data_IF_387952803483
#
_entry.id   IF_387952803483
#
_cell.length_a   1.000
_cell.length_b   1.000
_cell.length_c   1.000
_cell.angle_alpha   90.00
_cell.angle_beta   90.00
_cell.angle_gamma   90.00
#
_symmetry.space_group_name_H-M   'P 1'
#
loop_
_entity.id
_entity.type
_entity.pdbx_description
1 polymer ?
#
# COMPACT_ATOMS: atom_id res chain seq x y z
N UNK A 1 11.93 9.39 -1.04
CA UNK A 1 11.76 7.83 -1.99
C UNK A 1 12.36 7.29 -1.58
N UNK A 2 11.78 6.00 -1.51
CA UNK A 2 12.21 4.39 -1.16
C UNK A 2 11.87 3.34 -2.09
N UNK A 3 13.35 3.43 -3.00
CA UNK A 3 12.59 3.05 -4.22
C UNK A 3 12.66 1.44 -4.29
N UNK A 4 13.71 0.48 -3.47
CA UNK A 4 13.38 -1.21 -2.93
C UNK A 4 13.59 -0.80 -1.56
N UNK A 5 12.60 -1.80 -0.59
CA UNK A 5 13.10 -2.02 0.75
C UNK A 5 13.38 -3.51 0.94
N UNK A 6 13.40 -4.44 0.04
CA UNK A 6 13.76 -5.53 0.29
C UNK A 6 14.44 -5.50 -0.94
N UNK A 7 16.12 -5.71 -1.14
CA UNK A 7 17.04 -5.66 -2.74
C UNK A 7 17.13 -6.93 -2.32
N UNK A 8 17.10 -7.70 -1.93
CA UNK A 8 17.47 -9.55 -1.48
C UNK A 8 16.22 -10.00 -2.82
N UNK A 9 14.67 -9.59 -2.30
CA UNK A 9 14.19 -9.77 -2.68
C UNK A 9 13.70 -9.59 -4.30
N UNK A 10 14.26 -8.40 -4.59
CA UNK A 10 13.96 -7.20 -5.78
C UNK A 10 15.18 -8.68 -6.72
N UNK A 11 16.21 -8.71 -6.34
CA UNK A 11 17.26 -9.85 -6.91
C UNK A 11 16.85 -10.85 -7.43
N UNK A 12 16.37 -11.69 -6.12
CA UNK A 12 16.16 -13.08 -6.15
C UNK A 12 14.72 -13.66 -7.29
N UNK A 13 13.94 -12.32 -6.56
CA UNK A 13 12.49 -12.91 -7.25
C UNK A 13 11.40 -13.60 -5.85
N UNK A 14 12.03 -13.32 -4.64
CA UNK A 14 11.28 -13.62 -2.97
C UNK A 14 10.21 -12.54 -2.54
N UNK A 15 9.60 -13.02 -1.94
CA UNK A 15 8.57 -11.78 -0.95
C UNK A 15 9.66 -11.72 0.49
N UNK A 16 10.64 -13.14 0.73
CA UNK A 16 11.13 -12.92 1.89
C UNK A 16 12.70 -12.13 1.59
N UNK A 17 13.13 -11.74 3.00
CA UNK A 17 14.81 -10.84 2.77
C UNK A 17 15.50 -12.13 3.11
N UNK A 18 16.96 -11.97 3.01
CA UNK A 18 18.57 -13.13 2.70
C UNK A 18 18.15 -13.99 4.27
N UNK A 19 17.21 -13.71 4.60
CA UNK A 19 16.47 -14.07 6.59
C UNK A 19 15.83 -14.76 6.59
N UNK A 20 14.46 -15.48 5.10
CA UNK A 20 14.03 -15.68 4.93
C UNK A 20 12.18 -14.92 5.62
N UNK A 21 12.29 -13.74 6.08
CA UNK A 21 11.46 -13.07 6.60
C UNK A 21 10.52 -12.10 5.91
N UNK A 22 9.05 -12.53 6.08
CA UNK A 22 8.58 -10.90 5.21
C UNK A 22 8.78 -9.71 5.99
N UNK A 23 9.44 -8.49 4.99
CA UNK A 23 9.83 -7.48 6.12
C UNK A 23 8.22 -6.64 6.09
N UNK A 24 7.25 -6.71 5.51
CA UNK A 24 6.00 -6.45 5.82
C UNK A 24 5.25 -7.01 6.84
N UNK A 25 5.46 -7.70 7.45
CA UNK A 25 5.18 -8.17 9.11
C UNK A 25 5.70 -8.10 10.28
N UNK A 26 6.83 -7.21 9.75
CA UNK A 26 7.99 -6.80 10.79
C UNK A 26 7.87 -5.30 11.27
N UNK A 27 7.25 -4.39 11.06
CA UNK A 27 7.20 -3.00 11.33
C UNK A 27 6.69 -2.43 12.86
N UNK A 28 6.24 -3.96 13.71
CA UNK A 28 5.80 -3.54 15.42
C UNK A 28 6.69 -4.14 16.11
N UNK A 29 7.96 -4.85 16.05
CA UNK A 29 8.51 -6.01 16.69
C UNK A 29 9.70 -5.04 17.09
N UNK A 30 10.24 -5.13 18.26
CA UNK A 30 11.52 -4.53 19.18
C UNK A 30 12.63 -4.36 18.69
N UNK A 31 12.94 -5.57 17.66
CA UNK A 31 14.36 -5.53 16.88
C UNK A 31 14.44 -6.28 15.69
N UNK A 32 13.44 -5.24 14.62
CA UNK A 32 13.44 -5.64 13.39
C UNK A 32 14.42 -5.87 12.43
N UNK A 33 14.62 -6.56 11.37
CA UNK A 33 15.11 -6.44 10.37
C UNK A 33 16.15 -5.06 9.79
N UNK A 34 17.57 -4.45 9.49
CA UNK A 34 18.02 -3.84 9.06
C UNK A 34 17.07 -2.81 7.98
N UNK A 35 16.96 -3.57 6.93
CA UNK A 35 15.70 -2.54 5.97
C UNK A 35 14.47 -2.24 6.64
N UNK A 36 13.88 -3.19 7.54
CA UNK A 36 12.95 -2.27 8.56
C UNK A 36 13.37 -1.13 9.37
N UNK A 37 14.05 -1.46 10.37
CA UNK A 37 14.61 -0.34 10.57
C UNK A 37 15.31 1.08 10.18
N UNK A 38 15.60 0.66 8.89
CA UNK A 38 15.95 2.22 7.68
C UNK A 38 15.02 2.64 7.45
N UNK A 39 13.87 2.00 7.29
CA UNK A 39 12.26 1.88 6.67
C UNK A 39 11.52 2.94 7.94
N UNK A 40 11.55 2.49 9.06
CA UNK A 40 11.30 2.93 10.68
C UNK A 40 11.50 4.61 10.45
N UNK A 41 12.89 4.90 10.75
CA UNK A 41 13.94 5.81 10.76
C UNK A 41 13.49 6.83 9.85
N UNK A 42 13.05 6.84 8.86
CA UNK A 42 12.34 7.63 7.60
C UNK A 42 11.04 8.04 7.99
N UNK A 43 9.94 7.26 8.40
CA UNK A 43 8.96 7.08 8.80
C UNK A 43 8.43 7.81 10.18
N UNK A 44 10.03 8.41 10.71
CA UNK A 44 9.44 9.20 12.46
C UNK A 44 9.52 10.15 11.74
N UNK A 45 9.69 10.88 10.77
CA UNK A 45 8.88 11.92 10.43
C UNK A 45 7.73 11.58 9.67
N UNK A 46 6.51 12.80 10.30
CA UNK A 46 5.40 12.77 10.00
C UNK A 46 5.14 12.99 8.37
N UNK A 47 4.60 12.12 7.37
CA UNK A 47 4.04 12.60 6.57
C UNK A 47 3.00 12.83 6.23
N UNK A 48 2.31 13.95 5.36
CA UNK A 48 0.55 14.29 4.83
C UNK A 48 0.31 13.01 4.11
N UNK A 49 1.47 12.29 3.73
CA UNK A 49 1.02 10.89 2.46
C UNK A 49 2.18 10.37 2.46
N UNK A 50 1.95 8.97 2.84
CA UNK A 50 2.85 7.79 2.57
C UNK A 50 2.01 6.51 0.77
N UNK A 51 2.59 6.61 -0.16
CA UNK A 51 2.18 5.49 -0.82
C UNK A 51 3.25 4.49 -1.33
N UNK A 52 2.54 3.30 -1.03
CA UNK A 52 3.58 2.20 -1.13
C UNK A 52 2.35 1.22 -2.76
N UNK A 53 4.11 0.84 -3.40
CA UNK A 53 3.99 0.15 -4.17
C UNK A 53 3.80 -1.46 -3.75
N UNK A 54 3.17 -2.16 -4.04
CA UNK A 54 2.67 -3.82 -4.04
C UNK A 54 2.36 -4.63 -5.79
N UNK A 55 2.67 -5.64 -5.93
CA UNK A 55 1.70 -6.40 -6.38
C UNK A 55 1.33 -8.20 -5.80
N UNK A 56 -0.17 -8.01 -5.90
CA UNK A 56 -0.41 -9.37 -5.87
C UNK A 56 -0.70 -10.57 -6.59
N UNK A 57 -0.20 -11.63 -6.69
CA UNK A 57 -0.38 -12.64 -7.40
C UNK A 57 -1.62 -13.47 -7.46
N UNK A 58 -2.15 -13.22 -6.26
CA UNK A 58 -3.84 -14.02 -6.27
C UNK A 58 -4.92 -13.29 -6.46
N UNK A 59 -4.65 -11.52 -6.78
CA UNK A 59 -6.07 -10.94 -7.19
C UNK A 59 -6.44 -11.23 -8.96
N UNK A 60 -7.32 -11.10 -9.03
CA UNK A 60 -7.59 -10.81 -10.76
C UNK A 60 -7.80 -9.45 -10.85
N UNK A 61 -7.59 -8.07 -10.39
CA UNK A 61 -7.43 -6.99 -10.25
C UNK A 61 -6.77 -6.01 -9.79
N UNK A 62 -6.97 -5.00 -9.95
CA UNK A 62 -6.32 -3.64 -9.00
C UNK A 62 -7.32 -3.48 -7.63
N UNK A 63 -6.36 -3.51 -6.47
CA UNK A 63 -7.25 -2.64 -5.49
C UNK A 63 -6.53 -2.11 -4.48
N UNK A 64 -6.72 -1.56 -3.56
CA UNK A 64 -5.85 -0.79 -2.56
C UNK A 64 -6.26 -1.30 -1.20
N UNK A 65 -5.44 -0.68 -0.51
CA UNK A 65 -5.49 -0.45 0.95
C UNK A 65 -5.64 1.41 1.83
N UNK A 66 -6.14 1.73 2.45
CA UNK A 66 -6.67 3.35 2.66
C UNK A 66 -6.89 3.05 3.74
N UNK A 67 -5.57 4.09 4.58
CA UNK A 67 -6.04 4.19 5.92
C UNK A 67 -5.91 6.02 5.89
N UNK A 68 -6.85 7.00 6.51
CA UNK A 68 -6.47 8.14 6.73
C UNK A 68 -7.22 8.70 8.07
N UNK A 69 -6.76 9.74 8.48
CA UNK A 69 -8.12 10.64 9.51
C UNK A 69 -8.86 11.52 9.44
N UNK A 70 -9.47 11.53 8.32
CA UNK A 70 -11.23 12.09 7.78
C UNK A 70 -11.45 10.89 6.84
N UNK A 71 -12.89 11.02 7.74
CA UNK A 71 -13.88 10.11 6.69
C UNK A 71 -14.05 10.69 4.75
N UNK A 72 -13.40 11.93 4.67
CA UNK A 72 -13.09 12.72 3.54
C UNK A 72 -12.68 11.51 2.76
N UNK A 73 -11.59 10.94 3.05
CA UNK A 73 -10.21 10.15 2.69
C UNK A 73 -10.73 8.94 1.86
N UNK A 74 -12.34 8.53 2.55
CA UNK A 74 -12.82 7.21 1.37
C UNK A 74 -13.12 7.75 0.25
N UNK A 75 -13.35 8.75 -0.96
CA UNK A 75 -13.46 8.92 -1.53
C UNK A 75 -12.41 9.29 -2.56
N UNK A 76 -11.07 9.54 -1.98
CA UNK A 76 -9.97 9.20 -2.89
C UNK A 76 -9.36 7.96 -3.48
N UNK A 77 -10.09 6.38 -2.85
CA UNK A 77 -9.82 5.12 -3.02
C UNK A 77 -10.40 4.63 -4.59
N UNK A 78 -11.48 5.65 -4.74
CA UNK A 78 -12.72 5.36 -5.75
C UNK A 78 -11.83 6.26 -5.81
N UNK A 79 -11.51 7.55 -6.81
CA UNK A 79 -11.27 8.34 -7.82
C UNK A 79 -10.21 7.72 -8.54
N UNK A 80 -9.21 6.86 -7.41
CA UNK A 80 -7.94 6.47 -7.98
C UNK A 80 -8.18 5.29 -8.54
N UNK A 81 -9.01 4.38 -8.47
CA UNK A 81 -9.83 3.22 -8.90
C UNK A 81 -10.73 3.40 -10.24
N UNK A 82 -11.42 4.68 -10.01
CA UNK A 82 -11.80 4.79 -11.39
C UNK A 82 -10.96 5.58 -12.47
N UNK A 83 -9.91 5.98 -11.92
CA UNK A 83 -8.51 6.18 -13.32
C UNK A 83 -8.23 5.13 -13.80
N UNK A 84 -8.02 4.35 -12.54
CA UNK A 84 -7.17 2.65 -13.58
C UNK A 84 -8.19 1.94 -14.15
N UNK A 85 -9.62 1.71 -13.82
CA UNK A 85 -10.23 0.65 -14.50
C UNK A 85 -10.08 0.80 -16.01
N UNK A 86 -10.03 1.30 -17.09
CA UNK A 86 -9.50 1.41 -18.42
C UNK A 86 -7.98 0.88 -18.84
N UNK A 87 -7.56 0.49 -17.76
CA UNK A 87 -5.59 -0.07 -17.67
C UNK A 87 -5.76 -1.15 -17.21
N UNK A 88 -6.48 -1.42 -16.09
CA UNK A 88 -6.78 -2.99 -15.69
C UNK A 88 -7.95 -3.09 -15.15
N UNK A 89 -8.89 -4.38 -14.88
CA UNK A 89 -9.50 -4.50 -14.11
C UNK A 89 -9.44 -3.93 -12.72
N UNK A 90 -10.44 -3.71 -12.33
CA UNK A 90 -10.97 -3.54 -10.25
C UNK A 90 -11.14 -4.54 -9.64
N UNK A 91 -10.11 -5.01 -8.85
CA UNK A 91 -10.88 -6.38 -8.29
C UNK A 91 -12.52 -5.79 -6.99
N UNK A 92 -13.37 -6.26 -7.79
CA UNK A 92 -14.75 -5.66 -6.97
C UNK A 92 -15.00 -6.36 -5.99
N UNK A 93 -14.54 -7.96 -5.64
CA UNK A 93 -14.84 -8.83 -4.81
C UNK A 93 -15.40 -8.38 -3.38
N UNK A 94 -16.08 -8.69 -2.46
CA UNK A 94 -16.60 -7.69 -1.40
C UNK A 94 -15.56 -8.11 0.17
N UNK A 95 -14.91 -8.93 -0.28
CA UNK A 95 -13.97 -9.81 0.55
C UNK A 95 -12.52 -9.74 -0.64
N UNK A 96 -11.37 -9.21 0.12
CA UNK A 96 -10.17 -9.10 -1.08
C UNK A 96 -9.00 -9.61 0.67
N UNK A 97 -8.02 -10.15 0.19
CA UNK A 97 -6.81 -10.70 1.21
C UNK A 97 -7.32 -10.45 2.62
N UNK A 98 -8.54 -11.54 2.87
CA UNK A 98 -9.43 -11.49 4.07
C UNK A 98 -9.63 -10.54 4.68
N UNK A 99 -9.88 -9.45 3.63
CA UNK A 99 -10.40 -7.99 4.56
C UNK A 99 -11.79 -7.49 3.73
N UNK A 100 -12.71 -6.91 4.59
CA UNK A 100 -13.72 -6.79 3.67
C UNK A 100 -13.43 -5.47 2.69
N UNK A 101 -13.60 -5.35 1.79
CA UNK A 101 -13.65 -4.34 0.67
C UNK A 101 -14.86 -3.75 0.23
N UNK A 102 -14.72 -1.95 -0.12
CA UNK A 102 -15.64 -1.30 -0.71
C UNK A 102 -15.38 -1.11 -2.84
N UNK A 103 -15.70 -1.91 -3.37
CA UNK A 103 -15.82 -1.51 -4.64
C UNK A 103 -13.91 -1.50 -4.94
N UNK A 104 -13.09 -2.60 -4.38
CA UNK A 104 -11.48 -2.93 -4.33
C UNK A 104 -10.49 -1.61 -3.75
N UNK A 105 -11.45 -0.75 -2.72
CA UNK A 105 -10.93 -0.23 -1.05
C UNK A 105 -11.17 -0.93 -0.24
N UNK A 106 -10.16 -1.51 0.68
CA UNK A 106 -10.17 -2.00 1.79
C UNK A 106 -9.22 -0.97 3.34
N UNK A 107 -9.85 -0.64 4.21
CA UNK A 107 -9.23 0.38 5.12
C UNK A 107 -10.29 0.87 5.95
N UNK A 108 -11.23 0.91 6.16
CA UNK A 108 -12.59 1.82 6.81
C UNK A 108 -12.46 1.19 8.10
N UNK A 109 -12.25 0.01 8.21
CA UNK A 109 -12.27 -0.56 10.01
C UNK A 109 -11.05 -1.06 10.43
N UNK A 110 -9.91 -1.05 9.63
CA UNK A 110 -8.47 -1.70 10.59
C UNK A 110 -8.66 -0.59 11.59
N UNK A 111 -8.63 -2.16 12.83
CA UNK A 111 -8.23 -1.54 14.28
C UNK A 111 -6.57 -1.79 14.53
N UNK A 112 -5.83 -0.91 14.25
CA UNK A 112 -4.13 -1.02 14.08
C UNK A 112 -4.10 -1.80 15.65
N UNK A 113 -4.58 -1.22 16.77
CA UNK A 113 -4.57 -2.06 18.05
C UNK A 113 -4.75 -3.21 18.22
N UNK A 114 -5.44 -4.12 17.99
CA UNK A 114 -5.20 -5.96 18.02
C UNK A 114 -4.58 -6.19 17.18
N UNK A 115 -4.03 -5.75 16.57
CA UNK A 115 -3.25 -6.54 15.25
C UNK A 115 -1.75 -7.17 16.03
N UNK A 116 -1.42 -8.25 15.59
CA UNK A 116 0.00 -8.52 16.49
C UNK A 116 0.87 -8.32 15.94
N UNK A 117 1.16 -8.04 14.27
CA UNK A 117 1.95 -7.31 13.68
C UNK A 117 1.44 -6.25 12.84
N UNK A 118 2.64 -5.59 12.08
CA UNK A 118 2.27 -4.18 11.53
C UNK A 118 2.81 -4.37 9.74
N UNK A 119 1.87 -4.02 8.70
CA UNK A 119 3.02 -3.79 7.82
C UNK A 119 3.25 -2.44 7.53
N UNK A 120 4.54 -1.80 6.65
CA UNK A 120 5.00 -0.52 6.88
C UNK A 120 4.12 0.18 6.84
N UNK A 121 2.58 0.76 6.08
CA UNK A 121 1.86 1.40 5.94
C UNK A 121 1.01 1.89 7.68
N UNK A 122 0.87 0.74 8.56
CA UNK A 122 0.45 1.00 9.50
C UNK A 122 1.61 1.59 10.82
N UNK A 123 2.86 1.29 10.27
CA UNK A 123 3.89 1.97 10.98
C UNK A 123 3.98 3.31 11.23
N UNK A 124 3.92 3.62 9.78
CA UNK A 124 4.08 4.98 9.70
C UNK A 124 2.66 6.06 9.73
N UNK A 125 1.46 5.08 9.97
CA UNK A 125 0.30 5.65 10.39
C UNK A 125 0.28 5.87 12.00
N UNK A 126 1.14 4.78 12.74
CA UNK A 126 0.76 5.15 13.98
C UNK A 126 2.25 6.12 14.28
N UNK A 127 2.93 6.55 13.42
CA UNK A 127 4.18 7.46 13.76
C UNK A 127 3.26 9.30 13.37
N UNK A 128 2.24 9.29 12.76
CA UNK A 128 1.70 10.20 12.19
C UNK A 128 1.31 10.07 11.27
N UNK A 129 1.63 9.60 10.23
CA UNK A 129 1.04 10.02 8.81
C UNK A 129 -0.07 9.93 8.43
N UNK A 130 -1.07 10.85 8.18
CA UNK A 130 -2.10 11.34 8.12
C UNK A 130 -2.86 10.31 7.17
N UNK A 131 -2.28 10.30 5.62
CA UNK A 131 -2.77 9.10 4.76
C UNK A 131 -1.38 8.12 4.43
N UNK A 132 -2.59 6.80 4.08
CA UNK A 132 -1.15 6.07 4.10
C UNK A 132 -2.14 5.13 2.46
N UNK A 133 -1.69 5.14 1.37
CA UNK A 133 -1.81 3.87 0.41
C UNK A 133 -1.15 2.82 0.00
N UNK A 134 -1.93 1.56 0.00
CA UNK A 134 -0.80 0.47 -0.47
C UNK A 134 -1.91 0.51 -1.86
N UNK A 135 -0.87 0.44 -2.85
CA UNK A 135 -1.50 0.03 -3.78
C UNK A 135 -1.01 -1.01 -4.53
N UNK A 136 -2.54 -1.90 -4.83
CA UNK A 136 -2.06 -3.58 -5.34
C UNK A 136 -2.09 -3.73 -6.56
N UNK A 137 -1.40 -4.28 -7.33
CA UNK A 137 -1.46 -4.34 -8.71
C UNK A 137 -1.47 -6.18 -8.92
N UNK A 138 -2.39 -6.49 -9.75
CA UNK A 138 -2.51 -8.23 -9.84
C UNK A 138 -0.86 -8.89 -11.39
N UNK A 139 -0.42 -9.65 -10.29
CA UNK A 139 0.77 -9.59 -11.06
C UNK A 139 0.98 -10.42 -11.94
N UNK A 140 -0.50 -11.46 -12.83
CA UNK A 140 -0.71 -11.75 -14.42
C UNK A 140 -0.50 -11.09 -15.22
N UNK A 141 -0.83 -9.73 -14.98
CA UNK A 141 -0.69 -8.47 -15.89
C UNK A 141 0.90 -8.24 -16.35
N UNK A 142 1.29 -7.78 -17.70
CA UNK A 142 2.68 -7.48 -17.81
C UNK A 142 2.72 -6.45 -17.32
N UNK A 143 4.72 -6.26 -17.24
CA UNK A 143 4.74 -4.86 -16.63
C UNK A 143 4.40 -3.51 -17.10
N UNK A 144 4.10 -3.37 -18.28
CA UNK A 144 4.24 -2.23 -18.41
C UNK A 144 2.76 -1.88 -18.21
N UNK A 145 1.85 -2.35 -18.06
CA UNK A 145 0.06 -2.25 -17.71
C UNK A 145 0.20 -2.49 -16.73
N UNK A 146 1.19 -2.90 -15.59
CA UNK A 146 1.49 -2.88 -14.03
C UNK A 146 2.15 -1.24 -13.56
N UNK A 147 2.91 -1.01 -14.32
CA UNK A 147 3.63 0.23 -14.28
C UNK A 147 2.60 1.51 -14.67
N UNK A 148 1.87 1.50 -15.39
CA UNK A 148 1.15 2.69 -16.22
C UNK A 148 -0.31 2.55 -14.76
N UNK A 149 -0.52 1.47 -14.48
CA UNK A 149 -1.38 1.85 -13.43
C UNK A 149 -0.98 2.30 -12.31
N UNK A 150 -0.11 1.75 -11.43
CA UNK A 150 0.47 2.61 -10.50
C UNK A 150 1.11 4.33 -10.84
N UNK A 151 1.45 4.33 -11.87
CA UNK A 151 1.71 5.55 -12.33
C UNK A 151 0.50 6.68 -12.16
N UNK A 152 -0.49 6.15 -13.18
CA UNK A 152 -2.34 6.89 -12.35
C UNK A 152 -2.67 6.91 -11.55
N UNK A 153 -2.61 5.70 -10.77
CA UNK A 153 -3.01 5.80 -8.97
C UNK A 153 -1.95 7.57 -8.55
N UNK A 154 -0.77 7.12 -8.53
CA UNK A 154 -0.28 8.35 -8.18
C UNK A 154 -0.31 9.90 -8.51
N UNK A 155 -0.37 9.76 -9.85
CA UNK A 155 -1.11 10.96 -10.88
C UNK A 155 -2.25 11.71 -10.11
N UNK A 156 -3.23 10.63 -10.17
CA UNK A 156 -4.61 10.56 -9.64
C UNK A 156 -4.82 11.50 -7.87
N UNK A 157 -3.92 10.37 -6.95
CA UNK A 157 -3.61 10.46 -5.61
C UNK A 157 -3.52 12.80 -6.02
N UNK A 158 -1.68 13.03 -6.23
CA UNK A 158 -1.48 14.18 -6.53
C UNK A 158 -2.80 15.09 -6.94
N UNK A 159 -2.95 15.36 -7.75
CA UNK A 159 -4.01 15.79 -8.86
C UNK A 159 -5.18 16.21 -7.15
N UNK A 160 -5.53 15.09 -6.69
CA UNK A 160 -6.60 14.80 -5.58
C UNK A 160 -6.21 16.13 -4.34
N UNK A 161 -4.74 16.16 -3.80
CA UNK A 161 -4.41 17.06 -3.06
C UNK A 161 -3.76 18.21 -3.43
N UNK A 162 -3.50 18.46 -4.81
CA UNK A 162 -3.58 19.56 -5.34
C UNK A 162 -4.91 20.62 -5.68
N UNK A 163 -6.21 19.63 -5.96
CA UNK A 163 -7.02 20.25 -6.28
C UNK A 163 -8.07 21.08 -4.91
N UNK A 164 -7.71 20.13 -3.63
CA UNK A 164 -8.48 20.81 -2.33
C UNK A 164 -7.55 21.47 -1.74
N UNK A 165 -6.25 22.08 -1.81
CA UNK A 165 -5.60 23.14 -1.25
C UNK A 165 -6.13 24.51 -1.98
#
# INVERSE_FOLDING_TARGET
MLPCINPHGYEFGTRENHQGKDLNRLFKVDEPPIEVFFAQSILSIPFELTIELHEDNESTGYYLYQKGIDAKDDELGIEILDAIKNIMPINLDDEIDGSSANHGVIGKNIDISSMDWWPMALYGFSKGVERCLTLETASQFNMATRVNAHLTAIKTTLNYFLNKR
#
